data_IF_256117971123
#
_entry.id   IF_256117971123
#
_cell.length_a   1.000
_cell.length_b   1.000
_cell.length_c   1.000
_cell.angle_alpha   90.00
_cell.angle_beta   90.00
_cell.angle_gamma   90.00
#
_symmetry.space_group_name_H-M   'P 1'
#
loop_
_entity.id
_entity.type
_entity.pdbx_description
1 polymer ?
#
# COMPACT_ATOMS: atom_id res chain seq x y z
N UNK A 1 -22.56 24.28 23.68
CA UNK A 1 -21.13 23.38 23.88
C UNK A 1 -19.95 24.18 23.71
N UNK A 2 -19.00 24.00 24.97
CA UNK A 2 -17.93 24.35 25.15
C UNK A 2 -16.34 23.56 24.86
N UNK A 3 -15.71 24.03 23.91
CA UNK A 3 -14.42 23.26 24.04
C UNK A 3 -13.68 23.46 24.98
N UNK A 4 -13.19 22.58 25.98
CA UNK A 4 -12.24 22.74 26.65
C UNK A 4 -10.91 21.96 26.13
N UNK A 5 -9.85 23.24 26.14
CA UNK A 5 -8.94 22.43 25.85
C UNK A 5 -7.43 22.63 26.23
N UNK A 6 -6.53 21.67 26.56
CA UNK A 6 -5.54 21.28 27.76
C UNK A 6 -4.42 21.54 26.89
N UNK A 7 -3.98 21.19 25.51
CA UNK A 7 -3.16 20.97 24.32
C UNK A 7 -2.72 21.67 23.20
N UNK A 8 -3.42 23.06 23.37
CA UNK A 8 -3.58 24.16 21.94
C UNK A 8 -4.27 23.03 20.87
N UNK A 9 -4.82 22.34 20.91
CA UNK A 9 -5.54 21.41 19.96
C UNK A 9 -6.32 22.61 19.05
N UNK A 10 -6.75 23.26 19.45
CA UNK A 10 -7.92 24.89 18.73
C UNK A 10 -6.86 24.69 17.76
N UNK A 11 -5.46 25.31 18.79
CA UNK A 11 -4.49 26.03 17.37
C UNK A 11 -4.25 25.86 16.89
N UNK A 12 -3.39 24.16 16.92
CA UNK A 12 -3.09 23.40 15.87
C UNK A 12 -4.46 23.04 14.79
N UNK A 13 -5.26 22.59 15.01
CA UNK A 13 -6.53 22.87 14.38
C UNK A 13 -6.32 24.15 13.05
N UNK A 14 -6.62 25.09 13.65
CA UNK A 14 -6.48 26.85 12.93
C UNK A 14 -4.93 26.66 11.86
N UNK A 15 -3.68 25.92 12.62
CA UNK A 15 -2.77 26.72 11.84
C UNK A 15 -2.40 24.82 11.24
N UNK A 16 -2.96 23.76 10.69
CA UNK A 16 -3.12 23.04 10.23
C UNK A 16 -2.13 22.31 10.66
N UNK A 17 -1.84 22.16 11.98
CA UNK A 17 -0.53 21.42 12.21
C UNK A 17 -0.71 19.89 12.82
N UNK A 18 -0.14 19.09 12.96
CA UNK A 18 0.07 17.94 13.30
C UNK A 18 0.57 18.07 14.83
N UNK A 19 -0.12 17.62 15.93
CA UNK A 19 0.77 17.61 17.31
C UNK A 19 0.92 15.94 17.70
N UNK A 20 1.90 15.66 18.51
CA UNK A 20 1.58 14.03 19.14
C UNK A 20 2.14 14.59 20.56
N UNK A 21 0.93 13.79 21.24
CA UNK A 21 0.97 14.55 22.62
C UNK A 21 2.42 13.68 23.64
N UNK A 22 3.31 14.42 24.34
CA UNK A 22 4.06 13.97 24.62
C UNK A 22 5.67 14.10 23.78
N UNK A 23 6.35 13.15 24.23
CA UNK A 23 7.75 13.09 22.90
C UNK A 23 8.18 12.29 22.02
N UNK A 24 7.56 12.77 21.08
CA UNK A 24 7.29 12.09 19.56
C UNK A 24 8.38 11.11 19.31
N UNK A 25 9.59 11.02 19.79
CA UNK A 25 10.68 9.96 19.96
C UNK A 25 10.03 8.69 20.86
N UNK A 26 9.84 8.92 22.00
CA UNK A 26 9.38 7.98 23.33
C UNK A 26 8.22 7.28 22.60
N UNK A 27 7.19 8.69 21.93
CA UNK A 27 5.59 7.97 21.51
C UNK A 27 5.72 6.61 20.63
N UNK A 28 6.94 7.08 19.47
CA UNK A 28 7.40 5.85 18.27
C UNK A 28 7.87 4.93 19.14
N UNK A 29 9.11 4.66 19.95
CA UNK A 29 9.33 3.85 20.84
C UNK A 29 8.20 2.89 21.44
N UNK A 30 7.11 3.46 21.93
CA UNK A 30 6.60 2.45 22.73
C UNK A 30 5.63 2.06 21.72
N UNK A 31 5.02 2.63 20.61
CA UNK A 31 4.05 2.25 19.51
C UNK A 31 4.30 2.44 17.84
N UNK A 32 5.28 1.82 17.41
CA UNK A 32 6.01 2.13 16.04
C UNK A 32 4.90 2.68 15.32
N UNK A 33 3.76 1.77 14.84
CA UNK A 33 2.91 2.15 13.97
C UNK A 33 2.08 3.55 14.21
N UNK A 34 2.28 4.08 14.76
CA UNK A 34 1.79 5.65 15.12
C UNK A 34 2.51 6.32 14.01
N UNK A 35 3.77 6.22 13.72
CA UNK A 35 4.35 6.34 12.58
C UNK A 35 3.14 6.61 10.96
N UNK A 36 2.66 5.62 11.01
CA UNK A 36 1.84 5.37 10.15
C UNK A 36 0.28 6.16 10.39
N UNK A 37 -0.01 6.41 11.40
CA UNK A 37 -1.18 7.32 11.64
C UNK A 37 -0.63 8.73 11.78
N UNK A 38 0.39 9.11 11.94
CA UNK A 38 0.86 10.25 11.28
C UNK A 38 0.60 10.71 10.34
N UNK A 39 1.15 9.66 9.31
CA UNK A 39 0.92 10.00 7.74
C UNK A 39 -0.42 9.62 7.06
N UNK A 40 -1.52 9.17 8.31
CA UNK A 40 -2.67 9.06 7.49
C UNK A 40 -3.62 10.43 7.80
N UNK A 41 -2.89 10.80 9.19
CA UNK A 41 -3.70 11.93 9.44
C UNK A 41 -3.47 12.96 8.68
N UNK A 42 -2.22 12.57 8.54
CA UNK A 42 -1.49 14.20 7.85
C UNK A 42 -2.31 13.92 6.25
N UNK A 43 -2.40 12.92 5.26
CA UNK A 43 -3.48 12.68 4.28
C UNK A 43 -4.45 13.19 4.58
N UNK A 44 -4.88 12.91 5.41
CA UNK A 44 -6.58 12.77 5.38
C UNK A 44 -7.29 14.33 5.98
N UNK A 45 -6.36 14.35 6.50
CA UNK A 45 -6.68 15.96 7.21
C UNK A 45 -5.96 17.46 6.02
N UNK A 46 -4.96 17.08 5.53
CA UNK A 46 -4.18 17.99 4.46
C UNK A 46 -3.16 18.96 5.72
N UNK A 47 -3.10 18.23 6.81
CA UNK A 47 -2.11 18.72 7.87
C UNK A 47 -1.12 18.88 7.53
N UNK A 48 -0.16 19.66 8.29
CA UNK A 48 1.43 19.58 7.93
C UNK A 48 2.39 18.91 9.09
N UNK A 49 3.10 17.78 8.34
CA UNK A 49 4.15 17.22 9.94
C UNK A 49 5.03 18.51 9.75
N UNK A 50 5.27 19.12 11.71
CA UNK A 50 6.26 19.70 11.75
C UNK A 50 7.53 19.06 11.76
N UNK A 51 8.94 20.08 11.42
CA UNK A 51 9.77 19.08 11.23
C UNK A 51 10.59 18.44 12.07
N UNK A 52 10.58 18.92 13.94
CA UNK A 52 10.79 17.82 14.93
C UNK A 52 9.99 16.44 14.67
N UNK A 53 8.64 16.21 14.15
CA UNK A 53 7.96 15.34 14.01
C UNK A 53 8.36 14.36 12.90
N UNK A 54 8.88 14.94 11.96
CA UNK A 54 9.56 14.15 10.80
C UNK A 54 11.18 14.16 11.49
N UNK A 55 11.56 14.69 11.81
CA UNK A 55 13.29 13.84 12.09
C UNK A 55 12.96 12.52 13.22
N UNK A 56 11.71 12.94 13.84
CA UNK A 56 12.18 11.18 14.82
C UNK A 56 11.50 10.17 13.96
N UNK A 57 10.38 10.69 13.00
CA UNK A 57 9.45 9.49 12.13
C UNK A 57 11.07 9.06 11.38
N UNK A 58 12.08 9.65 10.76
CA UNK A 58 13.51 9.41 10.18
C UNK A 58 14.60 8.42 11.03
N UNK A 59 14.72 8.84 11.93
CA UNK A 59 15.12 7.98 12.95
C UNK A 59 14.75 7.27 13.81
N UNK A 60 13.31 6.77 13.60
CA UNK A 60 12.11 5.74 14.19
C UNK A 60 12.30 4.90 13.22
N UNK A 61 12.31 5.05 11.84
CA UNK A 61 11.54 4.39 11.23
C UNK A 61 11.84 2.53 10.89
N UNK A 62 13.20 2.36 11.25
CA UNK A 62 13.20 0.64 11.17
C UNK A 62 12.22 0.29 12.59
N UNK A 63 12.04 0.73 13.52
CA UNK A 63 11.23 0.21 14.45
C UNK A 63 10.00 -0.15 13.88
N UNK A 64 9.41 0.14 12.60
CA UNK A 64 8.28 -0.40 11.59
C UNK A 64 8.05 -2.13 12.07
N UNK A 65 9.52 -2.54 11.86
CA UNK A 65 10.08 -4.18 11.41
C UNK A 65 9.68 -4.96 12.55
N UNK A 66 9.30 -4.31 13.58
CA UNK A 66 8.74 -4.94 14.76
C UNK A 66 7.96 -4.93 15.14
N UNK A 67 6.83 -4.35 14.65
CA UNK A 67 5.36 -4.38 14.70
C UNK A 67 5.16 -5.93 14.06
N UNK A 68 3.88 -5.74 14.20
CA UNK A 68 3.23 -7.52 13.67
C UNK A 68 2.60 -7.28 12.58
N UNK A 69 3.05 -8.21 11.95
CA UNK A 69 2.27 -7.90 10.15
C UNK A 69 1.06 -8.21 10.12
N UNK A 70 0.03 -8.65 10.79
CA UNK A 70 -1.31 -7.94 10.63
C UNK A 70 -1.44 -6.55 11.20
N UNK A 71 -1.11 -6.03 12.32
CA UNK A 71 -1.34 -4.43 12.57
C UNK A 71 -0.96 -3.81 11.41
N UNK A 72 0.08 -4.00 10.81
CA UNK A 72 0.87 -3.10 9.66
C UNK A 72 0.07 -3.08 8.31
N UNK A 73 -0.83 -4.62 8.50
CA UNK A 73 -1.68 -4.41 6.56
C UNK A 73 -2.81 -3.74 7.11
N UNK A 74 -3.79 -3.55 8.38
CA UNK A 74 -4.78 -2.60 8.68
C UNK A 74 -4.54 -1.43 8.82
N UNK A 75 -3.29 -0.99 8.90
CA UNK A 75 -2.83 0.38 9.15
C UNK A 75 -2.64 0.86 7.76
N UNK A 76 -1.97 -0.14 6.67
CA UNK A 76 -1.93 -0.15 5.26
C UNK A 76 -3.38 0.01 4.67
N UNK A 77 -4.29 -0.62 4.74
CA UNK A 77 -5.24 -0.82 4.40
C UNK A 77 -6.20 0.82 4.13
N UNK A 78 -6.15 1.26 5.77
CA UNK A 78 -6.80 2.58 6.47
C UNK A 78 -6.26 3.44 5.59
N UNK A 79 -4.69 3.38 5.20
CA UNK A 79 -4.08 4.52 4.95
C UNK A 79 -4.15 4.45 3.12
N UNK A 80 -4.62 3.63 2.40
CA UNK A 80 -5.03 3.96 1.45
C UNK A 80 -6.14 3.38 0.94
N UNK A 81 -6.99 2.92 1.56
CA UNK A 81 -8.66 2.53 1.28
C UNK A 81 -9.63 3.72 1.55
N UNK A 82 -9.26 4.79 2.05
CA UNK A 82 -10.49 5.85 3.08
C UNK A 82 -10.69 6.61 1.99
N UNK A 83 -9.92 6.96 0.53
CA UNK A 83 -10.40 8.19 -0.32
C UNK A 83 -9.05 9.54 -0.05
N UNK A 84 -7.73 8.88 0.32
CA UNK A 84 -6.71 10.05 0.30
C UNK A 84 -5.42 8.95 0.50
N UNK A 85 -5.54 8.53 0.07
CA UNK A 85 -4.31 7.10 -0.63
C UNK A 85 -3.43 8.05 -1.40
N UNK A 86 -3.46 8.40 -2.62
CA UNK A 86 -2.62 9.47 -2.88
C UNK A 86 -1.85 10.84 -2.32
N UNK A 87 -2.67 11.34 -1.08
CA UNK A 87 -1.72 12.37 -0.42
C UNK A 87 -0.64 11.59 0.28
N UNK A 88 -1.52 10.15 1.11
CA UNK A 88 -0.20 9.37 1.79
C UNK A 88 0.12 9.42 1.20
N UNK A 89 0.40 8.63 -0.60
CA UNK A 89 1.65 8.04 -0.94
C UNK A 89 2.63 9.26 -1.26
N UNK A 90 2.53 10.31 -1.34
CA UNK A 90 3.36 11.74 -1.29
C UNK A 90 4.24 12.20 -0.22
N UNK A 91 3.31 12.24 1.07
CA UNK A 91 3.73 12.19 2.31
C UNK A 91 4.79 10.86 2.50
N UNK A 92 4.39 9.42 2.55
CA UNK A 92 5.19 8.52 2.51
C UNK A 92 6.47 8.17 1.76
N UNK A 93 6.55 9.26 0.45
CA UNK A 93 7.64 9.41 -0.37
C UNK A 93 8.98 10.82 -0.01
N UNK A 94 7.91 11.37 0.38
CA UNK A 94 9.26 12.90 1.07
C UNK A 94 9.26 11.50 2.82
N UNK A 95 8.85 11.51 3.58
CA UNK A 95 9.56 10.62 4.32
C UNK A 95 10.48 9.53 4.41
N UNK A 96 10.37 9.00 3.46
CA UNK A 96 10.78 7.63 2.91
C UNK A 96 10.60 6.23 3.62
N UNK A 97 8.97 6.34 3.85
CA UNK A 97 8.20 5.31 4.89
C UNK A 97 7.97 4.60 4.02
N UNK A 98 7.44 5.00 1.90
CA UNK A 98 7.12 3.82 1.31
C UNK A 98 8.39 2.63 0.96
N UNK A 99 9.68 3.01 1.43
CA UNK A 99 10.58 1.85 0.68
C UNK A 99 10.22 1.13 2.47
N UNK A 100 9.87 0.82 3.07
CA UNK A 100 10.05 -0.13 4.24
C UNK A 100 8.76 -1.42 4.02
N UNK A 101 7.74 -0.84 3.33
CA UNK A 101 6.26 -1.47 2.78
C UNK A 101 6.55 -2.42 1.37
N UNK A 102 7.20 -1.45 0.69
CA UNK A 102 7.45 -2.30 -0.75
C UNK A 102 8.90 -3.27 -0.44
N UNK A 103 8.82 -4.52 -0.41
CA UNK A 103 9.87 -5.11 -0.61
C UNK A 103 10.24 -5.11 -1.71
N UNK A 104 11.88 -4.92 -1.75
CA UNK A 104 12.77 -5.17 -2.85
C UNK A 104 13.73 -4.41 -3.47
N UNK A 105 14.18 -3.31 -3.51
CA UNK A 105 14.93 -2.36 -3.15
C UNK A 105 14.19 -0.73 -3.66
N UNK A 106 14.84 0.29 -2.91
CA UNK A 106 14.36 1.09 -2.81
C UNK A 106 14.62 2.03 -4.15
N UNK A 107 15.13 1.57 -4.89
CA UNK A 107 15.75 1.65 -6.18
C UNK A 107 14.69 2.03 -7.54
N UNK A 108 13.43 0.72 -6.82
CA UNK A 108 12.89 0.64 -8.11
C UNK A 108 11.13 1.08 -7.44
N UNK A 109 11.48 1.53 -6.84
CA UNK A 109 10.02 2.66 -5.89
C UNK A 109 10.23 4.11 -6.93
N UNK A 110 11.46 4.43 -7.20
CA UNK A 110 11.81 5.50 -8.18
C UNK A 110 12.03 5.40 -9.48
N UNK A 111 11.41 4.28 -9.86
CA UNK A 111 10.98 3.77 -11.18
C UNK A 111 10.38 4.78 -11.93
N UNK A 112 10.17 5.82 -12.40
CA UNK A 112 9.15 6.53 -13.18
C UNK A 112 7.68 5.82 -13.90
N UNK A 113 7.92 4.60 -14.07
CA UNK A 113 6.77 3.45 -14.43
C UNK A 113 5.84 2.88 -12.73
N UNK A 114 6.80 2.81 -12.24
CA UNK A 114 5.98 2.56 -10.90
C UNK A 114 5.46 3.58 -9.84
N UNK A 115 6.19 4.64 -9.84
CA UNK A 115 5.84 5.61 -8.92
C UNK A 115 4.38 6.16 -9.96
N UNK A 116 4.16 6.10 -11.44
CA UNK A 116 3.40 6.46 -12.12
C UNK A 116 2.40 5.76 -11.77
N UNK A 117 2.79 4.13 -11.59
CA UNK A 117 1.65 2.78 -11.47
C UNK A 117 0.82 3.37 -10.00
N UNK A 118 1.58 3.29 -9.48
CA UNK A 118 1.08 3.42 -7.74
C UNK A 118 0.20 4.58 -7.88
N UNK A 119 0.73 6.09 -8.18
CA UNK A 119 -0.07 7.27 -8.65
C UNK A 119 -1.56 7.14 -9.31
N UNK A 120 -1.88 6.41 -10.18
CA UNK A 120 -2.72 5.76 -11.48
C UNK A 120 -3.59 5.27 -10.11
N UNK A 121 -3.50 3.65 -9.31
CA UNK A 121 -3.93 3.09 -8.39
C UNK A 121 -4.55 4.36 -7.39
N UNK A 122 -3.82 4.72 -6.43
CA UNK A 122 -4.45 5.74 -5.31
C UNK A 122 -5.27 6.73 -5.83
N UNK A 123 -5.05 7.17 -7.05
CA UNK A 123 -6.04 8.13 -7.86
C UNK A 123 -7.64 7.87 -8.24
N UNK A 124 -7.62 6.42 -8.79
CA UNK A 124 -8.39 5.78 -8.62
C UNK A 124 -9.20 5.17 -7.72
N UNK A 125 -8.64 4.54 -6.85
CA UNK A 125 -9.22 4.53 -5.53
C UNK A 125 -9.71 5.32 -4.77
N UNK A 126 -9.22 6.75 -4.47
CA UNK A 126 -9.76 7.36 -3.87
C UNK A 126 -10.87 8.39 -4.78
N UNK A 127 -11.05 8.41 -6.27
CA UNK A 127 -12.19 8.61 -6.55
C UNK A 127 -13.26 8.07 -6.26
N UNK A 128 -12.95 6.49 -6.67
CA UNK A 128 -14.30 5.56 -6.09
C UNK A 128 -14.84 5.38 -4.69
N UNK A 129 -13.56 5.46 -3.78
CA UNK A 129 -14.48 5.97 -2.19
C UNK A 129 -15.30 7.34 -2.02
N UNK A 130 -14.56 8.20 -2.90
CA UNK A 130 -15.31 9.48 -3.35
C UNK A 130 -17.12 9.13 -3.58
N UNK A 131 -16.74 8.39 -4.52
CA UNK A 131 -18.16 8.07 -5.13
C UNK A 131 -19.00 6.64 -4.53
N UNK A 132 -18.63 6.66 -3.22
CA UNK A 132 -18.94 5.31 -2.32
C UNK A 132 -19.00 4.29 -2.76
N UNK A 133 -17.82 3.99 -4.40
CA UNK A 133 -17.80 2.46 -4.51
C UNK A 133 -16.92 1.57 -4.02
N UNK A 134 -17.39 0.57 -3.77
CA UNK A 134 -16.51 -0.56 -2.80
C UNK A 134 -14.79 -0.20 -3.90
N UNK A 135 -14.22 -0.52 -2.79
CA UNK A 135 -12.52 -0.89 -3.46
C UNK A 135 -12.19 -1.85 -2.31
N UNK A 136 -11.65 -2.78 -2.79
CA UNK A 136 -10.94 -4.17 -3.06
C UNK A 136 -9.55 -4.42 -2.51
N UNK A 137 -9.34 -4.64 -1.22
CA UNK A 137 -7.52 -5.27 -0.50
C UNK A 137 -6.86 -5.47 -1.15
N UNK A 138 -7.91 -6.87 -2.41
CA UNK A 138 -6.74 -7.72 -3.07
C UNK A 138 -6.35 -6.55 -3.92
N UNK A 139 -7.42 -6.05 -4.79
CA UNK A 139 -6.47 -5.12 -5.85
C UNK A 139 -5.68 -4.18 -5.86
N UNK A 140 -5.48 -3.30 -4.29
CA UNK A 140 -4.38 -2.55 -4.09
C UNK A 140 -3.34 -3.59 -3.69
N UNK A 141 -3.02 -4.76 -2.96
CA UNK A 141 -1.81 -5.26 -3.19
C UNK A 141 -1.39 -5.84 -4.23
N UNK A 142 -2.70 -6.57 -5.54
CA UNK A 142 -2.30 -7.07 -6.78
C UNK A 142 -1.36 -5.88 -7.50
N UNK A 143 -1.90 -4.31 -7.32
CA UNK A 143 -0.85 -3.62 -7.98
C UNK A 143 0.22 -3.20 -7.21
N UNK A 144 0.45 -2.96 -6.11
CA UNK A 144 1.55 -2.52 -5.05
C UNK A 144 2.30 -3.80 -5.33
N UNK A 145 2.16 -5.13 -5.47
CA UNK A 145 3.17 -6.29 -6.05
C UNK A 145 3.53 -6.37 -7.14
N UNK A 146 3.13 -5.83 -8.19
CA UNK A 146 3.31 -6.40 -9.72
C UNK A 146 4.64 -5.54 -9.94
N UNK A 147 5.18 -4.68 -9.50
CA UNK A 147 6.53 -5.24 -9.76
C UNK A 147 7.65 -5.89 -9.25
N UNK A 148 7.48 -6.17 -7.93
CA UNK A 148 7.84 -7.34 -7.48
C UNK A 148 7.58 -9.03 -7.83
N UNK A 149 6.52 -8.96 -8.15
CA UNK A 149 6.49 -10.04 -9.30
C UNK A 149 6.27 -10.06 -10.30
N UNK A 150 7.16 -9.30 -11.17
CA UNK A 150 7.84 -9.00 -12.63
C UNK A 150 9.58 -9.58 -12.22
N UNK A 151 9.58 -8.92 -11.14
CA UNK A 151 11.07 -9.54 -10.99
C UNK A 151 11.27 -10.92 -10.74
N UNK A 152 10.40 -11.38 -10.12
CA UNK A 152 10.52 -12.99 -9.47
C UNK A 152 10.16 -13.66 -11.01
N UNK A 153 9.64 -13.28 -11.75
CA UNK A 153 8.85 -13.77 -13.20
C UNK A 153 10.73 -13.55 -13.78
N UNK A 154 10.97 -12.54 -13.64
CA UNK A 154 12.23 -12.59 -14.67
C UNK A 154 13.79 -13.58 -14.07
N UNK A 155 13.36 -13.96 -12.90
CA UNK A 155 14.48 -14.33 -11.98
C UNK A 155 13.91 -15.93 -12.72
N UNK A 156 12.60 -16.57 -12.83
CA UNK A 156 12.38 -18.28 -13.38
C UNK A 156 12.25 -18.11 -14.80
N UNK A 157 14.14 -18.75 -15.29
CA UNK A 157 14.85 -18.88 -16.43
C UNK A 157 14.60 -20.27 -16.97
N UNK A 158 13.06 -20.61 -17.23
CA UNK A 158 12.89 -22.08 -17.83
C UNK A 158 11.79 -22.07 -19.40
N UNK A 159 12.43 -21.66 -20.24
CA UNK A 159 11.90 -21.52 -21.70
C UNK A 159 11.27 -22.58 -21.91
N UNK A 160 10.86 -23.91 -21.33
CA UNK A 160 9.83 -24.99 -21.18
C UNK A 160 8.61 -24.48 -20.62
N UNK A 161 8.83 -23.50 -19.80
CA UNK A 161 7.53 -23.25 -19.01
C UNK A 161 6.44 -22.57 -19.54
N UNK A 162 5.07 -22.71 -19.27
CA UNK A 162 4.12 -22.03 -19.66
C UNK A 162 4.22 -20.71 -19.21
N UNK A 163 3.67 -19.77 -19.69
CA UNK A 163 3.58 -17.94 -18.80
C UNK A 163 2.79 -18.28 -17.43
N UNK A 164 1.79 -19.07 -17.60
CA UNK A 164 0.73 -19.28 -16.33
C UNK A 164 1.92 -19.88 -15.17
N UNK A 165 2.09 -21.27 -15.85
CA UNK A 165 3.22 -21.94 -14.51
C UNK A 165 4.24 -21.13 -14.04
N UNK A 166 5.06 -20.19 -14.67
CA UNK A 166 6.18 -19.22 -14.45
C UNK A 166 5.58 -18.08 -13.54
N UNK A 167 4.31 -17.78 -13.66
CA UNK A 167 3.59 -16.94 -12.92
C UNK A 167 3.23 -17.46 -11.33
N UNK A 168 2.68 -18.85 -11.61
CA UNK A 168 2.55 -19.68 -10.06
C UNK A 168 3.65 -19.40 -9.44
N UNK A 169 4.53 -20.15 -10.25
CA UNK A 169 6.22 -19.98 -9.35
C UNK A 169 6.73 -18.66 -8.57
N UNK A 170 6.37 -18.01 -9.75
CA UNK A 170 7.08 -16.35 -9.06
C UNK A 170 6.15 -16.14 -8.08
N UNK A 171 4.58 -16.26 -8.05
CA UNK A 171 4.09 -15.81 -6.97
C UNK A 171 4.13 -16.52 -5.84
N UNK A 172 4.16 -17.92 -6.03
CA UNK A 172 4.63 -18.25 -4.62
C UNK A 172 5.95 -18.00 -3.83
N UNK A 173 6.95 -18.16 -4.77
CA UNK A 173 8.05 -17.57 -4.14
C UNK A 173 8.07 -15.78 -3.51
N UNK A 174 7.44 -15.21 -4.25
CA UNK A 174 6.71 -13.80 -3.64
C UNK A 174 6.28 -13.91 -2.17
N UNK A 175 5.07 -14.70 -2.20
CA UNK A 175 4.67 -14.87 -1.22
C UNK A 175 5.19 -15.58 0.17
N UNK A 176 6.01 -16.39 -0.04
CA UNK A 176 6.35 -17.30 0.85
C UNK A 176 7.80 -16.69 1.27
N UNK A 177 8.10 -15.60 0.54
CA UNK A 177 8.95 -14.38 1.60
C UNK A 177 8.66 -13.98 2.30
N UNK A 178 9.19 -14.48 3.48
CA UNK A 178 9.25 -13.56 4.68
C UNK A 178 9.41 -12.05 5.11
N UNK A 179 9.46 -11.80 3.60
CA UNK A 179 9.81 -9.92 3.14
C UNK A 179 8.98 -9.25 2.98
N UNK A 180 7.54 -9.59 3.25
CA UNK A 180 6.61 -8.89 3.09
C UNK A 180 6.14 -8.08 4.52
N UNK A 181 6.73 -7.26 4.80
CA UNK A 181 6.72 -6.80 6.23
C UNK A 181 4.77 -6.56 6.41
N UNK A 182 4.02 -6.94 5.34
CA UNK A 182 2.42 -7.10 5.93
C UNK A 182 1.99 -8.58 5.51
N UNK A 183 1.37 -9.06 6.97
CA UNK A 183 0.53 -10.33 6.52
C UNK A 183 -0.74 -10.39 5.91
N UNK A 184 -0.31 -10.62 4.34
CA UNK A 184 -1.72 -10.63 3.58
C UNK A 184 -2.25 -11.95 3.75
N UNK A 185 -3.76 -11.92 4.02
CA UNK A 185 -4.54 -13.54 4.60
C UNK A 185 -4.63 -13.97 3.25
N UNK A 186 -4.34 -15.41 3.58
CA UNK A 186 -4.83 -16.20 2.10
C UNK A 186 -6.02 -15.93 1.31
N UNK A 187 -7.15 -15.38 2.01
CA UNK A 187 -8.17 -15.13 1.08
C UNK A 187 -7.49 -13.88 0.14
N UNK A 188 -7.21 -13.39 0.79
CA UNK A 188 -6.75 -12.00 -0.54
C UNK A 188 -5.57 -12.58 -1.53
N UNK A 189 -4.68 -13.56 -1.07
CA UNK A 189 -3.38 -14.04 -1.99
C UNK A 189 -3.94 -15.05 -2.81
N UNK A 190 -5.16 -15.62 -3.04
CA UNK A 190 -6.08 -16.33 -4.16
C UNK A 190 -6.53 -15.22 -4.82
N UNK A 191 -7.54 -14.05 -4.84
CA UNK A 191 -7.74 -13.59 -5.71
C UNK A 191 -6.87 -12.44 -6.17
N UNK A 192 -5.64 -12.22 -5.04
CA UNK A 192 -4.69 -11.51 -6.01
C UNK A 192 -3.85 -12.33 -7.21
N UNK A 193 -3.37 -13.79 -7.33
CA UNK A 193 -3.27 -14.30 -7.81
C UNK A 193 -3.92 -14.64 -9.11
N UNK A 194 -5.37 -14.72 -8.81
CA UNK A 194 -6.37 -15.12 -9.73
C UNK A 194 -6.31 -13.60 -11.21
N UNK A 195 -6.35 -12.05 -10.23
CA UNK A 195 -6.44 -11.03 -11.08
C UNK A 195 -4.92 -11.15 -11.79
N UNK A 196 -3.73 -11.83 -11.55
CA UNK A 196 -2.79 -11.94 -12.16
C UNK A 196 -2.70 -12.60 -13.38
N UNK A 197 -3.56 -13.48 -12.97
CA UNK A 197 -3.55 -14.84 -14.02
C UNK A 197 -4.71 -14.32 -15.23
N UNK A 198 -5.59 -13.14 -14.55
CA UNK A 198 -6.12 -12.95 -15.98
C UNK A 198 -5.66 -11.68 -16.58
N UNK A 199 -5.11 -10.79 -15.58
CA UNK A 199 -4.10 -9.43 -16.64
C UNK A 199 -3.48 -10.49 -17.45
N UNK A 200 -2.28 -11.20 -17.51
CA UNK A 200 -1.76 -12.15 -18.31
C UNK A 200 -2.42 -12.55 -19.69
N UNK A 201 -3.74 -13.22 -19.12
CA UNK A 201 -4.67 -14.02 -20.06
C UNK A 201 -5.34 -12.57 -20.97
N UNK A 202 -5.59 -11.54 -20.83
CA UNK A 202 -6.00 -10.30 -21.51
C UNK A 202 -4.78 -10.00 -22.13
N UNK A 203 -3.51 -9.93 -21.79
CA UNK A 203 -2.29 -9.71 -22.28
C UNK A 203 -1.78 -10.18 -24.03
N UNK A 204 -2.61 -11.59 -23.87
CA UNK A 204 -2.55 -12.48 -24.54
C UNK A 204 -3.20 -12.92 -25.49
N UNK A 205 -4.28 -12.04 -26.27
CA UNK A 205 -5.67 -12.12 -26.93
C UNK A 205 -5.71 -13.75 -27.36
N UNK A 206 -6.30 -14.48 -27.11
CA UNK A 206 -6.81 -16.00 -27.53
C UNK A 206 -8.73 -14.89 -27.62
N UNK A 207 -9.23 -14.75 -28.49
CA UNK A 207 -10.83 -14.43 -28.58
C UNK A 207 -11.30 -14.97 -27.73
N UNK A 208 -11.44 -16.33 -28.10
CA UNK A 208 -12.52 -18.06 -27.51
C UNK A 208 -12.37 -17.43 -26.38
N UNK A 209 -10.74 -17.31 -26.05
CA UNK A 209 -10.59 -17.29 -24.17
C UNK A 209 -11.25 -16.21 -23.34
N UNK A 210 -11.51 -15.05 -24.18
CA UNK A 210 -12.03 -14.02 -23.54
C UNK A 210 -13.24 -14.01 -23.21
N UNK A 211 -13.81 -14.52 -24.77
CA UNK A 211 -15.48 -14.77 -24.69
C UNK A 211 -15.64 -16.09 -23.03
N UNK A 212 -14.91 -17.20 -23.06
CA UNK A 212 -15.04 -17.92 -22.12
C UNK A 212 -15.19 -17.40 -20.95
N UNK A 213 -14.07 -16.23 -20.65
CA UNK A 213 -13.99 -15.68 -19.31
C UNK A 213 -14.90 -14.58 -18.92
N UNK A 214 -15.51 -13.70 -20.05
CA UNK A 214 -16.83 -12.86 -20.23
C UNK A 214 -17.82 -14.05 -19.44
N UNK A 215 -18.17 -14.68 -20.05
CA UNK A 215 -19.55 -15.80 -19.97
C UNK A 215 -19.34 -16.81 -18.93
N UNK A 216 -18.28 -17.02 -17.97
CA UNK A 216 -18.03 -18.08 -16.46
C UNK A 216 -17.80 -16.89 -15.99
N UNK A 217 -17.39 -16.13 -15.61
CA UNK A 217 -17.13 -14.72 -14.68
C UNK A 217 -18.41 -13.40 -14.52
N UNK A 218 -19.67 -13.76 -13.66
CA UNK A 218 -20.40 -12.91 -14.05
C UNK A 218 -19.72 -11.56 -13.05
N UNK A 219 -19.80 -10.46 -14.36
CA UNK A 219 -19.02 -9.22 -14.17
C UNK A 219 -20.33 -8.77 -13.70
N UNK A 220 -21.18 -8.92 -13.90
CA UNK A 220 -22.15 -8.18 -12.75
C UNK A 220 -22.55 -8.15 -11.70
N UNK A 221 -22.34 -6.76 -11.66
CA UNK A 221 -22.53 -5.76 -10.19
C UNK A 221 -21.44 -4.93 -10.08
#
# INVERSE_FOLDING_TARGET
>A
DEIIDFTDGVEDLNKKHLRILGSPGDRFREDPVRILRVIRVSAKLGFTIPPKIEKQIKKKLNLIKDVSKARLFDEILKTFLLGYGLNALKVMKELNVLNIFIYDNPSRIRSKNTAKLYEILLASTDLRVQQKKYVSPHFLFAVLLWPSLMKEISKVNNKKLTVIKTLDIASRKLFDKECLLVSIPKRYMFKILDMWRMHLQLLMPNPKRVDAMLKHRSFRS
#
